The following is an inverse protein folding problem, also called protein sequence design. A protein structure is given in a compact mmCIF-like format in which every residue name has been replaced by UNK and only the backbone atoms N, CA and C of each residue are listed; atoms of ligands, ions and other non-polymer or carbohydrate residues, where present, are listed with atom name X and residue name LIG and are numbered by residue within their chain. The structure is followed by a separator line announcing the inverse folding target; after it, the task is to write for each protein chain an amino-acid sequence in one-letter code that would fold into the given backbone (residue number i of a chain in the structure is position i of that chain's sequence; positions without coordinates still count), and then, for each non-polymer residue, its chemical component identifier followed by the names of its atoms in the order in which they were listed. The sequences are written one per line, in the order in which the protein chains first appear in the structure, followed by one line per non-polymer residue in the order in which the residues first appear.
data_IF_921813752276
#
_entry.id   IF_921813752276
#
_cell.length_a   1.000
_cell.length_b   1.000
_cell.length_c   1.000
_cell.angle_alpha   90.00
_cell.angle_beta   90.00
_cell.angle_gamma   90.00
#
_symmetry.space_group_name_H-M   'P 1'
#
loop_
_entity.id
_entity.type
_entity.pdbx_description
1 polymer ?
#
# COMPACT_ATOMS: atom_id res chain seq x y z
N UNK A 1 2.90 -16.82 38.26
CA UNK A 1 2.83 -17.75 36.92
C UNK A 1 2.55 -16.31 35.99
N UNK A 2 3.48 -16.34 35.41
CA UNK A 2 3.39 -15.14 34.31
C UNK A 2 2.16 -16.06 33.19
N UNK A 3 1.34 -15.27 32.64
CA UNK A 3 0.49 -15.40 31.63
C UNK A 3 1.15 -15.13 30.86
N UNK A 4 1.22 -16.43 29.92
CA UNK A 4 1.99 -16.07 28.28
C UNK A 4 0.85 -15.55 27.83
N UNK A 5 0.68 -14.11 27.45
CA UNK A 5 -0.40 -13.75 26.36
C UNK A 5 -0.54 -14.82 25.09
N UNK A 6 -1.74 -15.37 24.78
CA UNK A 6 -1.53 -16.20 23.25
C UNK A 6 -0.89 -15.51 22.54
N UNK A 7 -0.02 -16.08 21.57
CA UNK A 7 0.38 -15.23 20.43
C UNK A 7 -0.71 -14.50 19.83
N UNK A 8 -0.25 -13.53 18.89
CA UNK A 8 -1.77 -12.48 18.41
C UNK A 8 -1.76 -13.25 17.21
N UNK A 9 -2.78 -14.59 17.04
CA UNK A 9 -3.19 -14.71 15.82
C UNK A 9 -3.72 -13.67 14.69
N UNK A 10 -2.98 -13.95 13.80
CA UNK A 10 -3.33 -12.87 12.53
C UNK A 10 -3.38 -13.36 10.76
N UNK A 11 -4.71 -13.71 10.03
CA UNK A 11 -4.99 -14.55 9.89
C UNK A 11 -5.70 -13.65 8.59
N UNK A 12 -5.70 -13.97 7.48
CA UNK A 12 -6.60 -13.98 6.26
C UNK A 12 -7.71 -14.82 6.44
N UNK A 13 -8.91 -14.52 5.91
CA UNK A 13 -9.86 -15.83 5.72
C UNK A 13 -11.13 -15.64 5.08
N UNK A 14 -10.95 -16.51 4.23
CA UNK A 14 -12.58 -16.54 3.06
C UNK A 14 -13.59 -17.25 3.80
N UNK A 15 -14.70 -16.31 3.63
CA UNK A 15 -15.85 -17.23 4.39
C UNK A 15 -16.76 -17.59 2.62
N UNK A 16 -17.42 -18.28 2.41
CA UNK A 16 -18.67 -18.76 1.81
C UNK A 16 -19.33 -17.60 2.41
N UNK A 17 -20.29 -16.98 1.32
CA UNK A 17 -21.68 -16.35 1.78
C UNK A 17 -22.60 -16.65 1.96
N UNK A 18 -22.88 -17.97 1.28
CA UNK A 18 -24.09 -18.38 1.44
C UNK A 18 -24.02 -19.33 3.28
N UNK A 19 -22.60 -20.65 2.88
CA UNK A 19 -22.80 -21.43 4.25
C UNK A 19 -22.09 -20.66 5.22
N UNK A 20 -21.67 -19.40 5.36
CA UNK A 20 -20.67 -18.90 6.30
C UNK A 20 -19.37 -19.41 7.43
N UNK A 21 -19.12 -20.73 6.03
CA UNK A 21 -17.95 -21.41 6.41
C UNK A 21 -16.81 -20.93 5.94
N UNK A 22 -15.89 -21.31 6.42
CA UNK A 22 -14.15 -20.90 5.81
C UNK A 22 -13.81 -22.16 4.71
N UNK A 23 -13.96 -21.03 3.85
CA UNK A 23 -13.10 -22.07 2.64
C UNK A 23 -12.06 -21.88 2.53
N UNK A 24 -11.02 -20.73 2.98
CA UNK A 24 -9.40 -20.88 2.58
C UNK A 24 -8.76 -19.94 4.23
N UNK A 25 -7.84 -20.19 4.50
CA UNK A 25 -7.17 -19.93 5.69
C UNK A 25 -5.68 -19.52 5.57
N UNK A 26 -5.37 -18.26 5.70
CA UNK A 26 -4.28 -18.09 5.63
C UNK A 26 -3.16 -17.48 6.75
N UNK A 27 -2.21 -18.09 7.69
CA UNK A 27 -1.39 -17.21 8.16
C UNK A 27 -0.52 -16.47 8.32
N UNK A 28 -1.20 -15.19 8.84
CA UNK A 28 -0.42 -13.64 8.07
C UNK A 28 0.52 -13.28 9.52
N UNK A 29 0.87 -14.05 10.76
CA UNK A 29 1.29 -13.67 11.73
C UNK A 29 2.81 -13.46 11.53
N UNK A 30 3.48 -12.33 12.53
CA UNK A 30 4.71 -11.59 11.82
C UNK A 30 4.64 -10.59 10.59
N UNK A 31 3.77 -10.30 10.17
CA UNK A 31 2.85 -8.80 9.36
C UNK A 31 2.19 -8.38 9.51
N UNK A 32 2.48 -7.20 9.87
CA UNK A 32 1.33 -5.84 9.79
C UNK A 32 0.87 -5.52 8.63
N UNK A 33 -0.69 -5.48 8.83
CA UNK A 33 -1.68 -4.66 7.77
C UNK A 33 -1.03 -3.16 7.45
N UNK A 34 -1.05 -2.97 6.62
CA UNK A 34 -1.10 -1.85 6.40
C UNK A 34 -2.56 -1.26 5.35
N UNK A 35 -2.77 -1.46 4.28
CA UNK A 35 -4.31 -0.99 3.61
C UNK A 35 -4.23 -1.70 2.56
N UNK A 36 -5.29 -1.90 2.06
CA UNK A 36 -6.44 -2.05 1.13
C UNK A 36 -5.73 -1.20 -0.19
N UNK A 37 -6.43 -2.07 -1.44
CA UNK A 37 -6.02 -1.27 -3.06
C UNK A 37 -6.91 -2.25 -3.55
N UNK A 38 -7.49 -1.16 -4.95
CA UNK A 38 -8.40 -1.95 -5.45
C UNK A 38 -7.56 -1.94 -7.14
N UNK A 39 -6.62 -2.67 -7.88
CA UNK A 39 -6.43 -2.92 -9.07
C UNK A 39 -6.96 -2.33 -10.40
N UNK A 40 -8.05 -3.49 -10.04
CA UNK A 40 -9.20 -2.61 -11.14
C UNK A 40 -10.49 -3.52 -10.96
N UNK A 41 -11.61 -2.52 -11.22
CA UNK A 41 -13.03 -2.99 -11.11
C UNK A 41 -13.52 -4.83 -10.69
N UNK A 42 -12.63 -5.04 -11.65
CA UNK A 42 -13.06 -6.63 -11.74
C UNK A 42 -12.21 -7.51 -11.02
N UNK A 43 -11.49 -6.86 -9.96
CA UNK A 43 -10.33 -7.93 -9.01
C UNK A 43 -10.96 -7.51 -7.45
N UNK A 44 -10.75 -8.89 -6.96
CA UNK A 44 -10.83 -8.49 -5.45
C UNK A 44 -9.74 -7.23 -4.49
N UNK A 45 -10.26 -6.49 -3.94
CA UNK A 45 -8.84 -5.75 -3.20
C UNK A 45 -7.52 -6.42 -3.16
N UNK A 46 -6.56 -6.18 -3.31
CA UNK A 46 -5.29 -6.85 -3.06
C UNK A 46 -5.28 -5.86 -1.48
N UNK A 47 -4.06 -6.96 -0.99
CA UNK A 47 -3.53 -6.82 0.19
C UNK A 47 -2.58 -6.04 0.60
N UNK A 48 -1.58 -5.25 1.35
CA UNK A 48 -0.68 -4.92 1.40
C UNK A 48 -0.24 -5.11 2.93
N UNK A 49 0.62 -5.66 2.92
CA UNK A 49 1.34 -6.39 4.23
C UNK A 49 2.67 -5.72 4.11
N UNK A 50 3.31 -5.60 5.30
CA UNK A 50 4.60 -4.93 5.93
C UNK A 50 5.25 -6.49 5.58
N UNK A 51 6.71 -6.46 5.11
CA UNK A 51 7.60 -7.41 4.84
C UNK A 51 8.91 -6.60 5.19
N UNK A 52 9.39 -6.34 6.35
CA UNK A 52 11.08 -5.80 7.17
C UNK A 52 10.41 -4.50 7.26
N UNK A 53 11.24 -3.89 5.83
CA UNK A 53 11.44 -2.57 5.13
C UNK A 53 10.30 -1.89 4.15
N UNK A 54 9.77 -3.50 3.61
CA UNK A 54 8.99 -2.78 2.34
C UNK A 54 7.49 -3.17 2.63
N UNK A 55 6.71 -2.48 1.72
CA UNK A 55 4.62 -3.21 1.35
C UNK A 55 4.73 -4.06 0.61
N UNK A 56 4.37 -4.86 0.76
CA UNK A 56 3.79 -5.56 -0.32
C UNK A 56 2.91 -6.28 -0.55
N UNK A 57 2.30 -5.94 -2.04
CA UNK A 57 0.91 -5.79 -2.22
C UNK A 57 0.96 -7.13 -2.85
N UNK A 58 -0.86 -8.11 -2.32
CA UNK A 58 -1.29 -9.65 -2.89
C UNK A 58 -2.21 -9.81 -3.12
N UNK A 59 -2.45 -10.04 -4.27
CA UNK A 59 -4.12 -10.21 -5.11
C UNK A 59 -4.28 -11.33 -4.60
N UNK A 60 -5.74 -11.45 -3.70
CA UNK A 60 -6.29 -13.13 -3.95
C UNK A 60 -6.82 -12.81 -5.31
N UNK A 61 -7.02 -14.19 -6.17
CA UNK A 61 -7.36 -14.47 -7.31
C UNK A 61 -8.04 -15.46 -6.99
N UNK A 62 -9.13 -15.87 -7.67
CA UNK A 62 -9.91 -16.97 -7.98
C UNK A 62 -9.27 -17.58 -9.00
N UNK A 63 -8.71 -18.80 -8.99
CA UNK A 63 -8.07 -19.61 -10.30
C UNK A 63 -9.27 -20.45 -11.28
N UNK A 64 -9.89 -20.47 -11.01
CA UNK A 64 -11.41 -21.32 -11.55
C UNK A 64 -10.77 -21.83 -13.20
N UNK A 65 -10.02 -23.17 -13.40
CA UNK A 65 -9.72 -24.40 -14.26
C UNK A 65 -10.77 -24.41 -14.76
N UNK A 66 -11.12 -25.51 -15.79
CA UNK A 66 -12.33 -26.35 -16.41
C UNK A 66 -11.85 -27.40 -15.29
N UNK A 67 -12.51 -27.72 -14.65
CA UNK A 67 -12.81 -28.94 -13.15
C UNK A 67 -12.05 -28.53 -12.22
N UNK A 68 -11.42 -27.41 -11.74
CA UNK A 68 -10.96 -27.10 -10.24
C UNK A 68 -12.64 -26.68 -9.69
N UNK A 69 -12.45 -27.22 -8.46
CA UNK A 69 -13.63 -26.95 -7.71
C UNK A 69 -13.71 -25.92 -6.47
N UNK A 70 -12.35 -25.48 -6.29
CA UNK A 70 -12.12 -24.52 -5.59
C UNK A 70 -10.63 -24.01 -5.15
N UNK A 71 -10.09 -23.61 -6.03
CA UNK A 71 -9.06 -22.25 -6.91
C UNK A 71 -8.90 -21.41 -6.48
N UNK A 72 -8.22 -20.95 -5.38
CA UNK A 72 -7.98 -19.50 -4.78
C UNK A 72 -6.41 -19.41 -4.18
N UNK A 73 -6.16 -18.32 -4.49
CA UNK A 73 -4.54 -18.46 -4.20
C UNK A 73 -4.62 -16.83 -3.91
N UNK A 74 -3.47 -16.65 -3.55
CA UNK A 74 -2.90 -15.02 -3.01
C UNK A 74 -1.57 -14.78 -4.00
N UNK A 75 -1.34 -14.03 -4.88
CA UNK A 75 -0.62 -13.63 -6.05
C UNK A 75 0.58 -12.39 -5.23
N UNK A 76 1.97 -12.27 -5.18
CA UNK A 76 2.49 -10.81 -5.08
C UNK A 76 2.44 -10.33 -6.49
N UNK A 77 1.72 -9.12 -6.45
CA UNK A 77 1.42 -7.99 -7.16
C UNK A 77 2.98 -6.78 -7.61
N UNK A 78 3.13 -6.37 -6.08
CA UNK A 78 3.98 -5.04 -6.30
C UNK A 78 5.00 -5.48 -5.27
N UNK A 79 5.65 -4.72 -4.58
CA UNK A 79 6.75 -4.39 -3.65
C UNK A 79 6.42 -2.51 -3.65
N UNK A 80 6.61 -2.33 -2.78
CA UNK A 80 6.29 -0.89 -2.24
C UNK A 80 7.74 -0.74 -1.55
N UNK A 81 8.94 -0.48 -1.96
CA UNK A 81 10.35 -0.51 -1.43
C UNK A 81 9.88 1.07 -0.38
N UNK A 82 10.80 0.29 0.68
CA UNK A 82 10.91 1.19 1.94
C UNK A 82 9.95 1.52 2.38
N UNK A 83 8.44 1.11 1.90
CA UNK A 83 7.60 1.75 2.24
C UNK A 83 7.11 1.39 3.48
N UNK A 84 7.11 0.30 4.84
CA UNK A 84 7.13 -0.25 5.97
C UNK A 84 7.88 0.66 6.50
N UNK A 85 8.97 0.80 6.27
CA UNK A 85 9.82 1.76 7.34
C UNK A 85 9.08 3.42 6.97
N UNK A 86 8.66 4.25 5.99
CA UNK A 86 8.26 5.38 5.93
C UNK A 86 6.69 5.17 7.16
N UNK A 87 6.34 4.30 6.52
CA UNK A 87 4.97 4.42 7.14
C UNK A 87 5.40 3.85 9.20
N UNK A 88 6.30 3.16 9.49
CA UNK A 88 6.58 3.12 10.56
C UNK A 88 7.53 4.76 11.43
N UNK A 89 7.22 5.54 10.41
CA UNK A 89 7.99 7.02 10.86
C UNK A 89 7.48 7.71 10.99
N UNK A 90 5.73 7.34 10.94
CA UNK A 90 4.78 8.28 10.67
C UNK A 90 3.88 8.10 11.19
N UNK A 91 4.02 8.33 12.97
CA UNK A 91 3.28 8.23 13.73
C UNK A 91 2.11 8.39 14.33
N UNK A 92 1.59 9.98 13.60
CA UNK A 92 0.13 10.47 13.35
C UNK A 92 -0.40 10.35 11.68
N UNK A 93 0.01 9.07 11.13
CA UNK A 93 -0.61 9.02 9.75
C UNK A 93 -2.08 8.47 10.31
N UNK A 94 -2.95 8.58 9.44
CA UNK A 94 -4.42 8.67 9.60
C UNK A 94 -4.91 7.44 8.54
N UNK A 95 -4.41 7.86 7.33
CA UNK A 95 -4.79 7.28 5.77
C UNK A 95 -3.63 6.53 5.36
N UNK A 96 -3.46 5.10 4.90
CA UNK A 96 -2.52 4.72 3.45
C UNK A 96 -3.48 4.29 2.33
N UNK A 97 -2.59 4.57 1.50
CA UNK A 97 -3.50 4.17 0.62
C UNK A 97 -2.09 3.48 -0.96
N UNK A 98 -2.20 3.09 -2.46
CA UNK A 98 -1.90 2.94 -3.32
C UNK A 98 -2.51 3.47 -4.46
N UNK A 99 -1.71 3.83 -5.62
CA UNK A 99 -2.73 3.98 -6.90
C UNK A 99 -3.14 2.11 -7.42
N UNK A 100 -3.86 2.55 -8.13
CA UNK A 100 -4.47 1.15 -8.82
C UNK A 100 -3.19 0.33 -9.83
N UNK A 101 -2.49 1.03 -10.16
CA UNK A 101 -1.42 0.54 -10.96
C UNK A 101 -0.26 0.53 -10.34
N UNK A 102 -0.17 0.42 -8.86
CA UNK A 102 1.65 0.63 -8.20
C UNK A 102 2.49 1.35 -8.40
N UNK A 103 2.00 2.65 -8.95
CA UNK A 103 3.06 3.41 -9.31
C UNK A 103 3.81 4.30 -7.92
N UNK A 104 2.60 4.59 -7.31
CA UNK A 104 2.99 5.19 -5.69
C UNK A 104 2.29 4.61 -4.70
N UNK A 105 2.49 4.90 -3.61
CA UNK A 105 2.16 4.40 -2.27
C UNK A 105 1.67 6.09 -1.59
N UNK A 106 0.75 6.38 -0.99
CA UNK A 106 0.64 6.90 -0.41
C UNK A 106 0.50 7.26 1.30
N UNK A 107 0.62 8.39 2.14
CA UNK A 107 -0.01 8.35 3.68
C UNK A 107 -0.34 9.60 4.12
N UNK A 108 -1.16 10.00 4.63
CA UNK A 108 -1.33 10.81 5.31
C UNK A 108 -1.19 11.39 6.71
N UNK A 109 -1.25 12.49 7.33
CA UNK A 109 -1.06 12.50 8.68
C UNK A 109 -2.91 12.79 9.02
N UNK A 110 -3.16 13.21 10.17
CA UNK A 110 -4.64 13.21 10.59
C UNK A 110 -5.11 15.06 9.97
N UNK A 111 -4.47 15.62 9.73
CA UNK A 111 -4.29 17.38 9.70
C UNK A 111 -4.46 17.52 8.14
N UNK A 112 -3.35 17.92 7.30
CA UNK A 112 -3.40 18.44 6.08
C UNK A 112 -1.74 18.13 5.46
N UNK A 113 -1.01 16.71 5.82
CA UNK A 113 0.14 16.69 5.44
C UNK A 113 -0.79 15.68 4.55
N UNK A 114 -0.02 15.47 3.09
CA UNK A 114 -0.08 14.09 2.27
C UNK A 114 1.30 13.67 2.18
N UNK A 115 1.74 12.66 2.15
CA UNK A 115 2.97 12.02 1.82
C UNK A 115 3.13 11.25 0.64
N UNK A 116 3.57 11.07 -0.41
CA UNK A 116 3.40 10.39 -1.62
C UNK A 116 4.71 9.84 -1.36
N UNK A 117 4.78 8.74 -2.09
CA UNK A 117 6.42 7.91 -2.18
C UNK A 117 6.26 7.19 -3.47
N UNK A 118 6.51 7.62 -4.73
CA UNK A 118 6.86 6.87 -5.80
C UNK A 118 7.55 5.74 -5.78
N UNK A 119 7.67 4.97 -6.34
CA UNK A 119 8.36 3.80 -6.90
C UNK A 119 9.69 4.14 -7.82
N UNK A 120 11.20 3.32 -7.64
CA UNK A 120 12.20 4.42 -8.24
C UNK A 120 11.80 3.48 -9.31
N UNK A 121 12.01 4.42 -10.60
CA UNK A 121 11.79 4.14 -11.83
C UNK A 121 13.62 4.02 -12.31
N UNK A 122 13.56 3.39 -13.38
CA UNK A 122 14.66 3.29 -13.79
C UNK A 122 15.03 4.47 -14.34
N UNK A 123 16.62 4.87 -13.70
CA UNK A 123 17.07 6.45 -13.96
C UNK A 123 17.59 6.09 -15.90
N UNK A 124 16.52 6.69 -16.89
CA UNK A 124 17.66 6.95 -18.02
C UNK A 124 19.38 6.65 -17.99
N UNK A 125 19.89 6.40 -19.14
CA UNK A 125 21.35 6.71 -18.97
C UNK A 125 22.02 8.31 -18.99
N UNK A 126 21.16 9.08 -18.87
CA UNK A 126 21.52 10.39 -19.18
C UNK A 126 21.14 11.23 -17.77
N UNK A 127 20.79 10.62 -16.92
CA UNK A 127 20.27 10.71 -15.64
C UNK A 127 21.33 10.26 -14.44
N UNK A 128 22.33 10.24 -14.41
CA UNK A 128 23.48 9.63 -13.72
C UNK A 128 23.70 10.25 -12.42
N UNK A 129 23.17 9.54 -10.86
CA UNK A 129 23.28 9.73 -9.81
C UNK A 129 23.80 9.70 -8.89
N UNK A 130 24.98 10.22 -8.94
CA UNK A 130 26.23 9.16 -8.12
C UNK A 130 26.50 9.65 -7.03
N UNK A 131 26.79 8.85 -6.08
CA UNK A 131 26.79 8.74 -4.32
C UNK A 131 27.92 9.15 -3.89
N UNK A 132 28.26 10.95 -3.73
CA UNK A 132 29.55 11.29 -3.29
C UNK A 132 30.14 10.79 -2.05
N UNK A 133 29.55 9.81 -1.40
CA UNK A 133 30.77 8.94 -0.14
C UNK A 133 30.98 7.89 -0.90
N UNK A 134 30.74 6.84 -2.10
CA UNK A 134 31.30 5.45 -2.26
C UNK A 134 31.48 5.96 -3.55
N UNK A 135 31.04 6.55 -4.30
CA UNK A 135 31.23 7.23 -5.99
C UNK A 135 30.44 5.64 -6.85
N UNK A 136 29.46 5.43 -6.22
CA UNK A 136 28.67 4.36 -6.61
C UNK A 136 27.78 5.17 -7.79
N UNK A 137 27.21 4.95 -8.95
CA UNK A 137 25.91 5.24 -9.55
C UNK A 137 25.12 5.14 -8.99
N UNK A 138 23.64 5.71 -8.77
CA UNK A 138 22.50 5.52 -7.94
C UNK A 138 21.31 5.30 -8.95
N UNK A 139 21.10 3.83 -9.66
CA UNK A 139 20.77 3.58 -10.66
C UNK A 139 19.31 3.94 -10.68
N UNK A 140 18.48 3.83 -9.28
CA UNK A 140 17.05 4.69 -8.66
C UNK A 140 17.01 5.34 -7.96
N UNK A 141 16.19 6.39 -7.77
CA UNK A 141 16.01 6.75 -6.37
C UNK A 141 14.61 7.11 -5.84
N UNK A 142 14.01 6.92 -4.90
CA UNK A 142 12.57 6.53 -4.84
C UNK A 142 12.28 8.21 -4.31
N UNK A 143 11.22 8.50 -4.93
CA UNK A 143 10.76 10.60 -5.00
C UNK A 143 9.53 10.45 -3.61
N UNK A 144 10.08 11.17 -2.63
CA UNK A 144 9.50 11.47 -1.37
C UNK A 144 8.42 13.06 -1.94
N UNK A 145 7.03 13.23 -2.11
CA UNK A 145 6.32 14.60 -2.20
C UNK A 145 5.69 14.67 -0.91
N UNK A 146 5.62 16.20 -0.29
CA UNK A 146 4.82 15.92 0.40
C UNK A 146 4.18 17.04 -0.30
N UNK A 147 2.69 17.04 0.12
CA UNK A 147 1.46 18.10 -0.08
C UNK A 147 0.82 18.89 1.01
N UNK A 148 0.72 19.74 1.26
CA UNK A 148 0.63 20.49 2.47
C UNK A 148 -0.97 20.97 1.88
N UNK A 149 -2.22 20.68 2.25
CA UNK A 149 -3.22 20.60 1.71
C UNK A 149 -4.11 22.20 2.58
N UNK A 150 -4.40 23.19 2.03
CA UNK A 150 -4.64 24.43 2.69
C UNK A 150 -6.14 24.69 2.83
N UNK A 151 -6.26 25.14 4.03
CA UNK A 151 -7.55 25.14 4.61
C UNK A 151 -8.20 23.64 5.19
N UNK A 152 -6.83 23.08 5.47
CA UNK A 152 -7.58 21.56 6.15
C UNK A 152 -7.09 21.39 7.15
N UNK A 153 -7.75 20.95 8.27
CA UNK A 153 -7.40 20.74 9.82
C UNK A 153 -8.07 19.34 10.01
N UNK A 154 -8.69 17.81 9.36
CA UNK A 154 -8.99 17.28 9.66
C UNK A 154 -8.83 16.59 8.04
N UNK A 155 -7.86 15.41 7.53
CA UNK A 155 -8.09 14.70 6.96
C UNK A 155 -9.72 13.85 7.62
N UNK A 156 -10.45 13.19 6.42
CA UNK A 156 -11.61 12.19 7.02
C UNK A 156 -11.59 10.75 5.93
N UNK A 157 -10.83 11.16 4.95
CA UNK A 157 -10.51 10.04 4.19
C UNK A 157 -9.43 10.31 2.76
N UNK A 158 -9.13 9.02 2.28
CA UNK A 158 -8.28 9.45 1.16
C UNK A 158 -8.68 8.15 0.28
N UNK A 159 -8.08 8.66 -0.97
CA UNK A 159 -8.26 7.38 -1.94
C UNK A 159 -7.20 7.41 -3.43
N UNK A 160 -6.71 6.60 -3.84
CA UNK A 160 -5.60 6.99 -4.77
C UNK A 160 -6.18 6.22 -6.17
N UNK A 161 -6.51 7.27 -7.17
CA UNK A 161 -6.50 6.59 -8.88
C UNK A 161 -4.90 6.83 -9.08
N UNK A 162 -4.99 6.50 -10.32
CA UNK A 162 -3.80 6.40 -11.29
C UNK A 162 -2.98 7.78 -11.69
N UNK A 163 -4.33 8.89 -11.39
CA UNK A 163 -3.56 10.03 -11.46
C UNK A 163 -3.74 11.35 -11.08
N UNK A 164 -4.42 10.87 -9.87
CA UNK A 164 -4.75 11.82 -8.16
C UNK A 164 -4.73 10.74 -7.92
N UNK A 165 -4.83 11.47 -6.12
CA UNK A 165 -4.75 11.39 -5.20
C UNK A 165 -6.23 12.30 -4.67
N UNK A 166 -7.12 12.16 -4.18
CA UNK A 166 -8.67 12.30 -3.82
C UNK A 166 -8.42 12.13 -2.23
N UNK A 167 -8.34 13.31 -1.62
CA UNK A 167 -8.74 13.72 -0.24
C UNK A 167 -9.79 14.27 0.31
N UNK A 168 -10.44 13.69 1.26
CA UNK A 168 -11.54 14.76 1.84
C UNK A 168 -11.56 15.07 3.07
N UNK A 169 -11.89 16.39 3.55
CA UNK A 169 -12.52 16.88 4.29
C UNK A 169 -13.28 17.04 4.40
N UNK A 170 -13.75 17.88 5.90
CA UNK A 170 -15.23 18.79 6.55
C UNK A 170 -15.73 19.41 5.60
N UNK A 171 -15.13 20.12 4.75
CA UNK A 171 -15.72 21.14 3.56
C UNK A 171 -15.34 21.53 2.51
N UNK A 172 -13.98 20.47 1.89
CA UNK A 172 -13.51 20.14 0.59
C UNK A 172 -13.29 18.93 0.22
N UNK A 173 -13.06 18.95 -1.09
CA UNK A 173 -12.51 17.47 -1.40
C UNK A 173 -11.54 18.03 -2.31
N UNK A 174 -10.07 17.70 -2.22
CA UNK A 174 -9.01 17.80 -2.70
C UNK A 174 -8.69 17.01 -3.51
N UNK A 175 -8.18 17.60 -4.82
CA UNK A 175 -7.72 16.04 -5.79
C UNK A 175 -6.75 16.67 -6.46
N UNK A 176 -5.28 15.62 -5.97
CA UNK A 176 -3.90 16.39 -5.82
C UNK A 176 -3.59 15.10 -7.10
N UNK A 177 -3.52 16.36 -8.01
CA UNK A 177 -2.85 15.72 -10.11
C UNK A 177 -1.61 15.55 -9.48
N UNK A 178 -1.06 14.26 -9.69
CA UNK A 178 0.52 13.83 -9.68
C UNK A 178 0.78 14.08 -11.19
N UNK A 179 2.09 14.37 -10.89
CA UNK A 179 2.77 14.94 -12.61
C UNK A 179 3.14 13.18 -12.90
N UNK A 180 3.10 13.49 -14.08
CA UNK A 180 3.82 12.16 -15.02
C UNK A 180 5.43 12.36 -14.98
N UNK A 181 5.92 11.37 -14.61
CA UNK A 181 7.55 11.84 -14.93
C UNK A 181 7.82 12.43 -15.96
#
# INVERSE_FOLDING_TARGET
MSATTPPSTFSFTRLCGDSHRTTHQINLSGHQWLFSLRPSPSLMPALCLRHDVDGLAWQPRSVAGEGDVDSFRMEHVATFHAFGYVQASKQDRKFETASPDFSFAALCDAARHVYLYRQPETLSSSQEVRNRKTGKEVSSIAKQHVVSLDQCDAILGMVASRRCLFVLSSNALYAVKLSSS
#
